data_IF_474627929124
#
_entry.id   IF_474627929124
#
_cell.length_a   1.000
_cell.length_b   1.000
_cell.length_c   1.000
_cell.angle_alpha   90.00
_cell.angle_beta   90.00
_cell.angle_gamma   90.00
#
_symmetry.space_group_name_H-M   'P 1'
#
loop_
_entity.id
_entity.type
_entity.pdbx_description
1 polymer ?
#
# COMPACT_ATOMS: atom_id res chain seq x y z
N UNK A 1 -3.31 7.38 4.44
CA UNK A 1 -3.92 7.75 5.68
C UNK A 1 -4.33 6.33 6.15
N UNK A 2 -5.05 6.43 7.37
CA UNK A 2 -4.87 5.43 8.37
C UNK A 2 -6.27 4.87 8.12
N UNK A 3 -7.34 5.42 7.63
CA UNK A 3 -8.74 4.50 7.52
C UNK A 3 -8.47 3.82 6.00
N UNK A 4 -7.26 3.71 5.43
CA UNK A 4 -7.16 3.50 4.22
C UNK A 4 -6.49 1.89 4.52
N UNK A 5 -5.89 1.47 5.66
CA UNK A 5 -5.14 0.32 6.41
C UNK A 5 -6.29 -0.39 7.37
N UNK A 6 -5.88 -1.49 6.59
CA UNK A 6 -7.17 -2.27 7.66
C UNK A 6 -6.44 -3.19 9.04
N UNK A 7 -5.44 -2.65 9.11
CA UNK A 7 -4.70 -3.12 10.43
C UNK A 7 -4.14 -2.52 11.26
N UNK A 8 -3.43 -2.20 12.26
CA UNK A 8 -2.75 -0.91 13.12
C UNK A 8 -1.64 -2.12 13.98
N UNK A 9 -0.88 -1.39 14.17
CA UNK A 9 0.59 -1.81 15.34
C UNK A 9 -0.46 -0.63 16.77
N UNK A 10 -0.14 -1.85 17.16
CA UNK A 10 -0.91 -1.04 18.71
C UNK A 10 -0.07 -1.05 19.89
N UNK A 11 0.27 0.03 20.51
CA UNK A 11 1.30 -0.03 21.97
C UNK A 11 0.68 -0.81 22.75
N UNK A 12 1.69 -1.94 23.62
CA UNK A 12 1.33 -2.75 24.22
C UNK A 12 1.58 -1.88 25.90
N UNK A 13 0.40 -2.39 26.62
CA UNK A 13 0.96 -1.90 28.35
C UNK A 13 1.15 -3.11 28.99
N UNK A 14 1.89 -3.75 29.60
CA UNK A 14 2.77 -5.01 30.55
C UNK A 14 2.45 -4.30 31.54
N UNK A 15 1.94 -4.86 32.77
CA UNK A 15 2.34 -4.74 33.87
C UNK A 15 2.14 -3.52 34.48
N UNK A 16 0.92 -2.32 33.70
CA UNK A 16 1.30 -0.68 34.14
C UNK A 16 2.49 -0.32 33.61
N UNK A 17 3.08 -0.54 33.16
CA UNK A 17 4.82 -0.36 32.13
C UNK A 17 4.40 -0.15 30.34
N UNK A 18 4.87 0.64 29.83
CA UNK A 18 4.71 1.04 28.60
C UNK A 18 6.28 0.73 28.14
N UNK A 19 5.94 -0.65 27.50
CA UNK A 19 7.12 -1.25 27.04
C UNK A 19 7.43 -0.83 25.46
N UNK A 20 8.14 0.20 25.07
CA UNK A 20 8.65 1.26 23.55
C UNK A 20 8.92 -0.30 22.59
N UNK A 21 9.42 -1.25 22.80
CA UNK A 21 9.75 -2.10 21.46
C UNK A 21 7.72 -3.09 21.95
N UNK A 22 7.12 -3.06 22.67
CA UNK A 22 5.90 -3.63 22.61
C UNK A 22 5.03 -3.08 21.74
N UNK A 23 4.74 -3.16 20.38
CA UNK A 23 3.80 -3.13 19.53
C UNK A 23 3.20 -4.60 19.03
N UNK A 24 1.48 -4.29 18.73
CA UNK A 24 0.75 -6.01 19.02
C UNK A 24 0.17 -5.12 17.72
N UNK A 25 0.12 -6.10 16.51
CA UNK A 25 -0.56 -5.95 15.27
C UNK A 25 -1.93 -6.58 15.75
N UNK A 26 -2.75 -5.51 15.55
CA UNK A 26 -4.51 -5.64 15.47
C UNK A 26 -5.10 -4.99 14.25
N UNK A 27 -5.82 -6.40 13.96
CA UNK A 27 -7.28 -5.34 13.12
C UNK A 27 -8.07 -4.33 13.70
N UNK A 28 -8.23 -3.64 13.07
CA UNK A 28 -9.21 -1.80 13.45
C UNK A 28 -10.60 -2.34 14.52
N UNK A 29 -11.19 -3.64 14.25
CA UNK A 29 -12.19 -4.35 15.03
C UNK A 29 -12.06 -4.70 16.02
N UNK A 30 -10.98 -4.99 16.05
CA UNK A 30 -10.54 -5.34 17.81
C UNK A 30 -9.90 -4.49 18.64
N UNK A 31 -9.72 -3.46 18.33
CA UNK A 31 -9.60 -2.13 19.32
C UNK A 31 -11.11 -1.34 19.50
N UNK A 32 -12.12 -2.04 19.52
CA UNK A 32 -13.26 -1.44 19.87
C UNK A 32 -13.45 -0.25 19.22
N UNK A 33 -12.98 0.28 18.81
CA UNK A 33 -13.19 1.75 18.39
C UNK A 33 -13.28 2.05 17.33
N UNK A 34 -13.97 3.35 16.79
CA UNK A 34 -13.37 3.83 15.33
C UNK A 34 -11.90 4.35 14.89
N UNK A 35 -11.50 3.46 13.85
CA UNK A 35 -10.03 4.09 13.51
C UNK A 35 -9.96 4.90 13.34
N UNK A 36 -10.66 6.11 13.03
CA UNK A 36 -10.62 8.11 12.67
C UNK A 36 -10.32 8.07 14.28
N UNK A 37 -11.12 8.02 15.23
CA UNK A 37 -10.96 8.19 16.22
C UNK A 37 -10.34 8.15 17.40
N UNK A 38 -10.05 6.38 17.22
CA UNK A 38 -8.60 6.04 18.01
C UNK A 38 -7.30 6.71 17.33
N UNK A 39 -7.14 6.73 16.19
CA UNK A 39 -5.99 7.74 16.15
C UNK A 39 -5.96 8.60 16.44
N UNK A 40 -7.39 9.66 16.35
CA UNK A 40 -7.20 10.94 16.56
C UNK A 40 -6.99 11.28 18.17
N UNK A 41 -7.35 10.54 18.83
CA UNK A 41 -7.15 10.58 20.24
C UNK A 41 -5.63 10.25 20.64
N UNK A 42 -5.48 9.12 20.39
CA UNK A 42 -3.94 8.08 20.52
C UNK A 42 -2.98 7.92 19.35
N UNK A 43 -2.58 9.09 18.77
CA UNK A 43 -2.19 9.12 17.46
C UNK A 43 -0.81 8.38 17.88
N UNK A 44 -0.15 8.58 18.63
CA UNK A 44 1.51 8.17 19.26
C UNK A 44 1.02 6.13 19.63
N UNK A 45 -0.24 6.11 19.74
CA UNK A 45 -0.48 4.37 20.17
C UNK A 45 -0.97 3.76 19.29
N UNK A 46 -0.87 3.70 17.80
CA UNK A 46 -1.71 3.60 17.31
C UNK A 46 -0.66 3.79 15.26
N UNK A 47 -0.18 2.60 14.64
CA UNK A 47 0.57 3.02 13.41
C UNK A 47 0.24 2.10 12.80
N UNK A 48 -0.95 2.84 11.55
CA UNK A 48 -1.59 2.20 10.44
C UNK A 48 -0.85 1.04 9.69
N UNK A 49 -0.91 -0.21 9.57
CA UNK A 49 -0.28 -1.21 8.81
C UNK A 49 -0.91 -2.05 8.00
N UNK A 50 -0.50 -2.02 6.35
CA UNK A 50 -0.98 -1.65 5.18
C UNK A 50 -1.03 -3.14 4.94
N UNK A 51 -1.69 -4.42 4.67
CA UNK A 51 -1.31 -5.62 3.85
C UNK A 51 -1.53 -5.03 2.17
N UNK A 52 -1.59 -6.25 2.26
CA UNK A 52 -1.37 -5.83 0.93
C UNK A 52 -2.56 -6.02 -0.27
N UNK A 53 -4.03 -6.11 0.10
CA UNK A 53 -5.15 -5.93 -0.09
C UNK A 53 -4.92 -4.42 -0.05
N UNK A 54 -4.43 -3.67 0.95
CA UNK A 54 -4.99 -2.73 0.98
C UNK A 54 -3.97 -1.74 0.16
N UNK A 55 -2.89 -2.21 0.11
CA UNK A 55 -2.04 -1.15 -0.92
C UNK A 55 -2.78 -1.64 -2.31
N UNK A 56 -3.09 -2.85 -2.94
CA UNK A 56 -3.14 -2.59 -4.36
C UNK A 56 -5.43 -2.22 -4.60
N UNK A 57 -6.06 -2.27 -3.26
CA UNK A 57 -7.64 -2.25 -3.25
C UNK A 57 -7.73 -0.81 -3.14
N UNK A 58 -6.90 0.05 -2.24
CA UNK A 58 -6.99 1.65 -1.47
C UNK A 58 -6.10 2.50 -2.04
N UNK A 59 -4.75 2.14 -1.78
CA UNK A 59 -3.79 3.15 -2.20
C UNK A 59 -3.22 3.10 -3.77
N UNK A 60 -2.70 2.17 -4.18
CA UNK A 60 -2.57 2.26 -5.85
C UNK A 60 -3.46 2.41 -6.75
N UNK A 61 -3.35 3.28 -7.45
CA UNK A 61 -4.05 3.51 -8.98
C UNK A 61 -4.41 2.65 -9.49
N UNK A 62 -5.58 2.44 -9.84
CA UNK A 62 -6.01 1.05 -11.02
C UNK A 62 -5.74 1.43 -12.35
N UNK A 63 -5.86 2.73 -12.53
CA UNK A 63 -5.43 3.37 -13.69
C UNK A 63 -4.11 4.93 -13.81
N UNK A 64 -3.60 4.77 -14.67
CA UNK A 64 -2.76 6.34 -14.82
C UNK A 64 -3.02 6.44 -16.35
N UNK A 65 -2.83 7.69 -16.26
CA UNK A 65 -2.91 8.73 -17.46
C UNK A 65 -1.99 9.57 -17.58
N UNK A 66 -1.41 9.74 -18.50
CA UNK A 66 -0.15 10.97 -18.95
C UNK A 66 -1.33 11.52 -20.13
N UNK A 67 -0.15 12.18 -20.81
CA UNK A 67 -0.79 13.52 -21.73
C UNK A 67 -1.66 12.61 -22.95
N UNK A 68 -1.16 11.26 -23.03
CA UNK A 68 -1.25 10.47 -24.93
C UNK A 68 -1.89 8.77 -24.36
N UNK A 69 -1.81 8.41 -23.35
CA UNK A 69 -1.88 7.04 -23.39
C UNK A 69 -2.69 7.14 -21.22
N UNK A 70 -3.28 5.76 -21.89
CA UNK A 70 -3.49 5.17 -20.28
C UNK A 70 -3.33 3.99 -20.42
N UNK A 71 -2.69 3.49 -19.27
CA UNK A 71 -2.35 2.63 -18.59
C UNK A 71 -2.41 1.72 -17.19
N UNK A 72 -3.75 0.60 -17.43
CA UNK A 72 -4.12 0.07 -16.00
C UNK A 72 -2.40 -0.87 -15.26
N UNK A 73 -3.04 -1.19 -14.14
CA UNK A 73 -1.89 -1.75 -13.34
C UNK A 73 -2.78 -3.67 -13.64
N UNK A 74 -0.93 -3.70 -13.52
CA UNK A 74 -0.87 -5.17 -13.90
C UNK A 74 -0.09 -5.91 -12.91
N UNK A 75 -0.34 -7.33 -12.36
CA UNK A 75 0.31 -7.67 -11.20
C UNK A 75 0.58 -9.46 -11.38
N UNK A 76 1.79 -10.05 -12.02
CA UNK A 76 1.69 -11.21 -11.95
C UNK A 76 2.77 -12.25 -11.34
N UNK A 77 2.86 -13.35 -10.79
CA UNK A 77 3.48 -14.32 -10.39
C UNK A 77 4.49 -14.85 -11.55
N UNK A 78 5.62 -14.57 -11.52
CA UNK A 78 6.99 -14.81 -12.24
C UNK A 78 7.17 -16.45 -12.51
N UNK A 79 7.63 -17.02 -13.52
CA UNK A 79 7.90 -18.26 -13.86
C UNK A 79 9.46 -18.62 -12.95
N UNK A 80 9.33 -18.99 -11.73
CA UNK A 80 11.02 -19.27 -11.07
C UNK A 80 10.83 -18.54 -10.00
N UNK A 81 9.37 -18.08 -9.76
CA UNK A 81 9.40 -17.03 -8.48
C UNK A 81 9.69 -15.80 -8.70
N UNK A 82 8.76 -14.93 -7.49
CA UNK A 82 8.69 -13.63 -7.28
C UNK A 82 7.55 -12.89 -8.43
N UNK A 83 7.62 -11.62 -8.02
CA UNK A 83 6.18 -11.00 -9.15
C UNK A 83 6.92 -9.93 -10.11
N UNK A 84 5.57 -9.84 -10.65
CA UNK A 84 6.01 -8.57 -11.46
C UNK A 84 5.30 -7.48 -11.54
N UNK A 85 5.37 -6.32 -11.39
CA UNK A 85 4.25 -5.17 -11.58
C UNK A 85 4.69 -4.19 -12.38
N UNK A 86 3.99 -3.55 -13.19
CA UNK A 86 3.87 -2.49 -14.18
C UNK A 86 2.54 -2.27 -14.66
N UNK A 87 2.14 -0.63 -15.20
CA UNK A 87 1.40 -0.28 -15.86
C UNK A 87 1.70 -0.59 -17.09
N UNK A 88 -0.06 -1.02 -17.56
CA UNK A 88 0.44 -1.90 -19.16
C UNK A 88 -0.49 -0.57 -20.05
N UNK A 89 -0.39 -0.47 -21.17
CA UNK A 89 -0.79 0.59 -22.24
C UNK A 89 -1.82 -0.28 -22.68
N UNK A 90 -3.13 0.94 -22.19
CA UNK A 90 -4.64 0.16 -22.81
C UNK A 90 -4.61 1.22 -23.86
N UNK A 91 -5.57 1.14 -25.35
CA UNK A 91 -6.60 1.91 -26.17
C UNK A 91 -5.51 2.72 -26.73
N UNK A 92 -3.97 2.39 -26.67
CA UNK A 92 -2.90 2.58 -27.25
C UNK A 92 -2.46 2.20 -28.28
N UNK A 93 -1.76 2.90 -29.51
CA UNK A 93 -1.05 2.11 -30.47
C UNK A 93 0.15 1.50 -29.81
N UNK A 94 0.37 0.52 -31.10
CA UNK A 94 1.03 -0.93 -30.83
C UNK A 94 2.27 -0.48 -30.76
N UNK A 95 2.84 0.79 -30.27
CA UNK A 95 4.36 0.86 -30.21
C UNK A 95 4.74 1.48 -28.53
N UNK A 96 3.22 1.87 -27.80
CA UNK A 96 3.68 1.88 -26.51
C UNK A 96 3.98 1.28 -25.21
N UNK A 97 5.36 1.33 -24.34
CA UNK A 97 6.41 0.28 -23.91
C UNK A 97 4.81 0.25 -22.26
N UNK A 98 5.19 -0.63 -21.60
CA UNK A 98 5.02 -0.37 -20.27
C UNK A 98 5.52 0.47 -19.44
N UNK A 99 5.36 0.98 -18.05
CA UNK A 99 5.41 1.90 -17.14
C UNK A 99 5.23 1.57 -16.23
N UNK A 100 6.49 1.84 -15.20
CA UNK A 100 6.59 1.21 -13.45
C UNK A 100 6.84 -0.31 -13.69
N UNK A 101 7.56 -0.67 -14.53
CA UNK A 101 8.26 -2.23 -14.69
C UNK A 101 9.04 -2.16 -13.68
N UNK A 102 8.90 -3.30 -12.57
CA UNK A 102 9.64 -3.80 -11.66
C UNK A 102 9.42 -5.20 -11.49
N UNK A 103 10.12 -6.22 -11.17
CA UNK A 103 10.67 -7.45 -10.06
C UNK A 103 10.94 -7.66 -8.96
N UNK A 104 10.02 -8.40 -8.09
CA UNK A 104 10.83 -8.59 -6.51
C UNK A 104 10.42 -9.87 -5.89
N UNK A 105 11.11 -10.30 -5.35
CA UNK A 105 10.47 -11.42 -4.27
C UNK A 105 9.57 -11.25 -3.20
N UNK A 106 9.85 -10.13 -2.93
CA UNK A 106 8.89 -9.84 -1.66
C UNK A 106 7.62 -8.83 -2.10
N UNK A 107 6.48 -9.23 -2.13
CA UNK A 107 5.62 -8.73 -2.68
C UNK A 107 5.33 -7.31 -1.94
N UNK A 108 5.20 -7.17 -1.04
CA UNK A 108 5.30 -5.80 0.22
C UNK A 108 5.68 -4.72 -0.29
N UNK A 109 7.10 -5.23 -0.46
CA UNK A 109 8.13 -4.40 -0.92
C UNK A 109 8.58 -3.81 -2.49
N UNK A 110 8.11 -4.89 -2.51
CA UNK A 110 7.46 -4.42 -4.44
C UNK A 110 6.47 -3.30 -4.48
N UNK A 111 5.25 -3.48 -3.67
CA UNK A 111 4.36 -2.97 -4.16
C UNK A 111 5.06 -1.07 -3.40
N UNK A 112 5.48 -1.40 -2.00
CA UNK A 112 6.08 -0.10 -1.59
C UNK A 112 6.93 1.08 -2.40
N UNK A 113 7.62 0.01 -3.23
CA UNK A 113 8.86 0.38 -4.30
C UNK A 113 7.95 1.31 -5.79
N UNK A 114 6.84 0.51 -5.00
CA UNK A 114 5.97 0.81 -6.62
C UNK A 114 5.20 2.43 -6.45
N UNK A 115 5.10 2.45 -4.74
CA UNK A 115 4.32 3.58 -4.32
C UNK A 115 5.37 4.91 -4.47
N UNK A 116 6.42 4.76 -4.39
CA UNK A 116 7.87 5.59 -4.20
C UNK A 116 7.97 6.49 -5.74
N UNK A 117 7.75 4.75 -6.57
CA UNK A 117 8.13 5.39 -8.06
C UNK A 117 7.11 6.66 -8.87
N UNK A 118 5.25 6.09 -8.13
CA UNK A 118 4.28 6.75 -8.60
C UNK A 118 4.57 8.05 -7.99
N UNK A 119 4.76 8.30 -6.89
CA UNK A 119 4.62 9.77 -6.06
C UNK A 119 6.17 10.55 -6.94
N UNK A 120 7.04 9.79 -7.17
CA UNK A 120 8.25 10.34 -7.50
C UNK A 120 8.15 10.66 -9.45
N UNK A 121 7.04 9.99 -10.16
CA UNK A 121 6.94 10.43 -11.28
C UNK A 121 5.98 11.61 -11.06
N UNK A 122 5.15 12.14 -10.19
CA UNK A 122 4.02 12.93 -10.22
C UNK A 122 2.66 12.35 -10.35
N UNK A 123 2.68 11.24 -10.49
CA UNK A 123 1.08 10.39 -10.54
C UNK A 123 0.59 10.58 -9.09
N UNK A 124 -0.51 10.38 -9.24
CA UNK A 124 -1.20 10.36 -7.81
C UNK A 124 -1.68 9.14 -7.36
N UNK A 125 -1.68 8.69 -5.92
CA UNK A 125 -2.15 7.58 -5.01
C UNK A 125 -3.81 7.87 -5.02
N UNK A 126 -4.18 6.81 -4.62
CA UNK A 126 -5.93 6.75 -3.96
C UNK A 126 -6.14 6.97 -2.83
N UNK A 127 -5.65 8.42 -2.22
CA UNK A 127 -5.96 8.40 -1.00
C UNK A 127 -7.08 9.40 -0.65
#
# INVERSE_FOLDING_TARGET
>A
PVEKASMVWRWGWVCGTVDEENYELKIWQECKMDKILAYQEFPESFIPAFTVADLLEKVLPDVIQDTHNTYELTLKAVVGGGWRFCYTPVLTPLEADNIGDEMGDNLIELLCNRIEWIVSNGYELNL
#
